data_IF_425605507932
#
_entry.id   IF_425605507932
#
_cell.length_a   1.000
_cell.length_b   1.000
_cell.length_c   1.000
_cell.angle_alpha   90.00
_cell.angle_beta   90.00
_cell.angle_gamma   90.00
#
_symmetry.space_group_name_H-M   'P 1'
#
loop_
_entity.id
_entity.type
_entity.pdbx_description
1 polymer ?
#
# COMPACT_ATOMS: atom_id res chain seq x y z
N UNK A 1 -10.56 8.84 95.40
CA UNK A 1 -11.17 10.27 95.37
C UNK A 1 -10.51 10.24 93.90
N UNK A 2 -12.01 10.45 92.83
CA UNK A 2 -11.56 10.40 91.78
C UNK A 2 -10.73 10.08 90.20
N UNK A 3 -11.06 8.51 89.89
CA UNK A 3 -11.96 8.76 88.26
C UNK A 3 -11.49 9.28 87.46
N UNK A 4 -11.74 8.81 86.56
CA UNK A 4 -11.23 8.86 84.67
C UNK A 4 -9.73 9.11 84.14
N UNK A 5 -10.22 7.92 83.55
CA UNK A 5 -9.47 8.15 81.79
C UNK A 5 -9.32 6.75 81.10
N UNK A 6 -10.45 5.80 80.69
CA UNK A 6 -10.91 5.89 79.63
C UNK A 6 -10.28 4.44 78.70
N UNK A 7 -10.57 3.33 78.67
CA UNK A 7 -10.11 2.56 77.66
C UNK A 7 -10.28 2.78 76.27
N UNK A 8 -9.21 2.19 75.78
CA UNK A 8 -9.26 1.68 74.27
C UNK A 8 -8.55 2.66 73.22
N UNK A 9 -7.36 2.02 72.72
CA UNK A 9 -7.92 1.56 71.34
C UNK A 9 -6.59 0.91 71.20
N UNK A 10 -6.15 -0.24 71.12
CA UNK A 10 -5.45 -1.31 70.48
C UNK A 10 -5.71 -1.21 68.76
N UNK A 11 -4.80 -1.02 67.33
CA UNK A 11 -4.52 -1.63 66.79
C UNK A 11 -3.83 -0.87 65.35
N UNK A 12 -2.44 -1.81 64.82
CA UNK A 12 -2.22 -1.40 63.81
C UNK A 12 -2.41 -0.32 62.94
N UNK A 13 -1.69 0.18 62.14
CA UNK A 13 -1.48 0.74 60.71
C UNK A 13 0.15 0.10 60.11
N UNK A 14 0.49 -1.03 59.30
CA UNK A 14 1.85 -0.99 58.81
C UNK A 14 1.16 -0.02 57.21
N UNK A 15 1.55 1.23 56.98
CA UNK A 15 1.23 1.48 56.20
C UNK A 15 2.42 1.66 55.19
N UNK A 16 2.74 0.57 54.40
CA UNK A 16 3.92 0.65 52.90
C UNK A 16 3.59 1.61 52.05
N UNK A 17 3.82 2.95 51.75
CA UNK A 17 3.31 3.76 50.89
C UNK A 17 4.25 3.59 49.64
N UNK A 18 3.22 2.72 48.83
CA UNK A 18 3.84 3.03 47.14
C UNK A 18 3.62 3.63 46.20
N UNK A 19 4.52 4.81 45.98
CA UNK A 19 4.41 5.62 45.82
C UNK A 19 3.80 5.12 43.92
N UNK A 20 2.53 6.07 43.84
CA UNK A 20 2.59 5.77 42.14
C UNK A 20 3.65 6.34 41.26
N UNK A 21 4.27 5.25 40.17
CA UNK A 21 5.33 5.28 39.47
C UNK A 21 3.82 6.56 38.33
N UNK A 22 4.81 7.60 38.17
CA UNK A 22 3.47 8.73 37.08
C UNK A 22 4.72 7.86 35.55
N UNK A 23 3.34 7.77 34.54
CA UNK A 23 3.71 7.43 33.27
C UNK A 23 4.87 8.27 32.98
N UNK A 24 6.02 7.52 32.28
CA UNK A 24 7.07 8.52 31.39
C UNK A 24 6.21 8.93 30.15
N UNK A 25 6.86 10.47 29.75
CA UNK A 25 6.18 10.90 28.81
C UNK A 25 6.28 10.27 27.25
N UNK A 26 5.48 9.76 27.01
CA UNK A 26 5.76 9.28 25.43
C UNK A 26 6.54 9.81 24.24
N UNK A 27 7.13 9.72 23.53
CA UNK A 27 7.54 10.37 22.54
C UNK A 27 6.40 10.88 21.76
N UNK A 28 6.56 12.01 21.38
CA UNK A 28 5.62 12.64 20.42
C UNK A 28 5.03 12.19 19.01
N UNK A 29 4.34 11.57 18.52
CA UNK A 29 3.95 10.54 16.82
C UNK A 29 4.79 11.40 16.21
N UNK A 30 5.21 11.67 15.30
CA UNK A 30 5.70 12.49 13.85
C UNK A 30 4.39 12.00 13.67
N UNK A 31 4.18 13.72 12.66
CA UNK A 31 3.26 14.59 11.82
C UNK A 31 2.64 13.16 10.73
N UNK A 32 1.85 12.59 10.61
CA UNK A 32 1.34 11.70 9.72
C UNK A 32 1.45 12.48 8.61
N UNK A 33 2.85 12.05 8.01
CA UNK A 33 2.56 12.86 6.28
C UNK A 33 1.46 12.15 5.27
N UNK A 34 0.50 13.25 5.33
CA UNK A 34 -0.71 12.98 4.34
C UNK A 34 -0.10 12.52 2.88
N UNK A 35 0.35 11.44 2.86
CA UNK A 35 0.73 11.46 0.93
C UNK A 35 -0.23 11.54 0.22
N UNK A 36 0.20 12.57 -0.83
CA UNK A 36 -0.79 12.76 -1.90
C UNK A 36 -1.42 11.97 -2.45
N UNK A 37 -2.25 11.99 -2.94
CA UNK A 37 -3.24 11.43 -3.51
C UNK A 37 -2.31 10.67 -4.83
N UNK A 38 -2.21 10.12 -5.61
CA UNK A 38 -2.04 9.31 -6.67
C UNK A 38 -3.11 10.17 -8.19
N UNK A 39 -2.23 10.80 -9.13
CA UNK A 39 -2.44 11.09 -10.05
C UNK A 39 -4.00 10.34 -10.81
N UNK A 40 -4.49 11.11 -11.24
CA UNK A 40 -5.72 10.32 -11.92
C UNK A 40 -5.02 10.28 -13.57
N UNK A 41 -4.99 8.72 -14.05
CA UNK A 41 -4.45 8.57 -15.44
C UNK A 41 -5.01 9.03 -16.75
N UNK A 42 -4.91 9.48 -18.11
CA UNK A 42 -5.44 9.71 -19.04
C UNK A 42 -5.36 8.86 -20.07
N UNK A 43 -6.10 8.11 -20.50
CA UNK A 43 -6.15 7.07 -21.26
C UNK A 43 -7.04 7.39 -22.72
N UNK A 44 -7.19 8.28 -23.10
CA UNK A 44 -8.00 8.75 -24.07
C UNK A 44 -6.75 9.44 -25.14
N UNK A 45 -7.56 8.34 -26.06
CA UNK A 45 -6.85 8.78 -27.59
C UNK A 45 -7.69 8.72 -29.08
N UNK A 46 -6.77 9.38 -29.77
CA UNK A 46 -7.76 9.56 -31.05
C UNK A 46 -6.92 8.88 -32.43
N UNK A 47 -5.37 8.36 -31.91
CA UNK A 47 -4.71 7.68 -32.97
C UNK A 47 -3.36 6.92 -31.62
N UNK A 48 -2.61 6.08 -32.43
CA UNK A 48 -1.62 4.90 -31.74
C UNK A 48 -0.75 5.68 -31.15
N UNK A 49 -0.73 7.04 -31.87
CA UNK A 49 0.46 8.09 -31.73
C UNK A 49 0.49 8.72 -30.51
N UNK A 50 -1.05 9.01 -30.08
CA UNK A 50 -1.41 9.16 -29.12
C UNK A 50 -0.96 8.77 -27.46
N UNK A 51 -0.81 7.39 -27.51
CA UNK A 51 -0.21 6.29 -26.17
C UNK A 51 1.38 5.99 -26.48
N UNK A 52 1.56 6.18 -25.28
CA UNK A 52 2.90 5.45 -24.58
C UNK A 52 3.11 4.87 -23.49
N UNK A 53 4.00 4.35 -23.31
CA UNK A 53 4.20 3.60 -22.36
C UNK A 53 4.96 4.32 -21.33
N UNK A 54 4.28 4.34 -20.43
CA UNK A 54 5.01 5.05 -18.65
C UNK A 54 4.91 4.31 -17.79
N UNK A 55 5.58 4.65 -16.98
CA UNK A 55 5.06 3.94 -15.34
C UNK A 55 4.22 4.04 -14.72
N UNK A 56 3.18 4.10 -14.43
CA UNK A 56 2.30 5.12 -13.28
C UNK A 56 2.50 3.98 -11.64
N UNK A 57 3.11 3.25 -11.98
CA UNK A 57 2.89 2.74 -10.56
C UNK A 57 2.66 2.03 -10.02
N UNK A 58 2.38 1.12 -9.04
CA UNK A 58 1.92 0.16 -8.44
C UNK A 58 2.10 -0.33 -6.80
N UNK A 59 1.42 -0.56 -6.20
CA UNK A 59 1.66 -1.34 -4.85
C UNK A 59 2.88 -2.11 -4.86
N UNK A 60 3.18 -2.52 -5.73
CA UNK A 60 4.37 -3.97 -6.23
C UNK A 60 5.11 -3.12 -6.84
N UNK A 61 5.50 -1.59 -6.96
CA UNK A 61 6.69 -1.00 -7.45
C UNK A 61 6.82 -0.68 -9.05
N UNK A 62 7.48 -0.61 -9.90
CA UNK A 62 7.35 -0.11 -11.31
C UNK A 62 6.21 -1.06 -12.18
N UNK A 63 4.94 -0.24 -12.60
CA UNK A 63 3.86 -0.88 -13.53
C UNK A 63 3.88 -0.18 -14.61
N UNK A 64 4.53 -0.52 -15.69
CA UNK A 64 4.58 -0.22 -17.00
C UNK A 64 3.14 -0.30 -17.30
N UNK A 65 2.52 0.82 -17.84
CA UNK A 65 1.34 0.97 -18.41
C UNK A 65 1.21 1.63 -20.10
N UNK A 66 0.66 1.56 -20.68
CA UNK A 66 -0.12 2.36 -21.62
C UNK A 66 -1.37 3.91 -21.45
N UNK A 67 -0.34 5.28 -21.57
CA UNK A 67 -1.34 5.88 -21.50
C UNK A 67 -1.26 7.26 -22.38
N UNK A 68 -1.88 8.34 -22.08
CA UNK A 68 -1.85 9.17 -23.08
C UNK A 68 -0.67 9.50 -22.96
N UNK A 69 0.43 10.36 -24.15
CA UNK A 69 1.02 10.84 -23.96
C UNK A 69 1.60 12.49 -23.24
N UNK A 70 0.41 12.73 -22.87
CA UNK A 70 0.11 13.61 -21.74
C UNK A 70 -0.37 13.06 -20.37
N UNK A 71 -0.48 12.43 -20.09
CA UNK A 71 -1.41 11.75 -18.83
C UNK A 71 -0.42 11.55 -17.71
N UNK A 72 -0.59 12.58 -17.01
CA UNK A 72 0.43 12.85 -15.63
C UNK A 72 0.78 11.20 -14.75
N UNK A 73 1.78 11.05 -14.62
CA UNK A 73 2.43 10.09 -13.60
C UNK A 73 2.85 9.94 -12.63
N UNK A 74 2.60 9.72 -11.22
CA UNK A 74 3.67 9.71 -10.31
C UNK A 74 3.52 8.00 -9.57
N UNK A 75 4.65 7.61 -9.79
CA UNK A 75 4.90 6.43 -9.22
C UNK A 75 5.13 6.02 -7.72
N UNK A 76 6.41 7.64 -7.41
CA UNK A 76 6.38 7.63 -5.99
C UNK A 76 5.56 8.02 -5.14
N UNK A 77 4.57 8.76 -5.70
CA UNK A 77 3.31 8.40 -4.94
C UNK A 77 2.18 7.72 -4.21
N UNK A 78 2.14 6.67 -5.62
CA UNK A 78 1.26 5.64 -5.33
C UNK A 78 2.12 4.43 -4.39
N UNK A 79 3.71 4.28 -4.87
CA UNK A 79 4.26 3.72 -3.57
C UNK A 79 4.19 4.06 -2.18
N UNK A 80 4.20 5.67 -1.94
CA UNK A 80 4.51 5.81 -0.58
C UNK A 80 2.84 5.92 -0.14
N UNK A 81 1.52 5.98 -0.26
CA UNK A 81 0.61 5.51 -0.40
C UNK A 81 0.24 4.10 -0.13
N UNK A 82 0.79 3.41 -1.20
CA UNK A 82 0.77 1.94 -0.82
C UNK A 82 1.61 0.81 0.66
N UNK A 83 2.70 2.16 0.74
CA UNK A 83 3.33 2.32 2.51
C UNK A 83 2.33 2.69 3.06
N UNK A 84 1.86 3.80 3.11
CA UNK A 84 0.87 4.24 4.16
C UNK A 84 -0.28 3.63 4.75
N UNK A 85 -0.62 2.79 3.76
CA UNK A 85 -1.97 2.25 3.67
C UNK A 85 -1.35 0.41 4.24
N UNK A 86 0.00 0.33 3.77
CA UNK A 86 -0.03 -1.17 4.54
C UNK A 86 -0.10 -2.48 3.46
N UNK A 87 -0.59 -1.67 2.00
CA UNK A 87 -0.94 -2.12 0.41
C UNK A 87 0.46 -2.98 -0.09
N UNK A 88 1.92 -2.82 0.36
CA UNK A 88 2.78 -3.84 -0.01
C UNK A 88 3.06 -4.66 -0.37
N UNK A 89 3.08 -5.22 -1.43
CA UNK A 89 3.39 -6.35 -2.34
C UNK A 89 4.20 -6.71 -3.16
N UNK A 90 4.27 -8.05 -3.67
CA UNK A 90 5.75 -8.06 -4.93
C UNK A 90 5.05 -8.69 -6.08
N UNK A 91 4.69 -8.31 -7.17
CA UNK A 91 4.12 -8.80 -8.38
C UNK A 91 5.07 -8.97 -9.85
N UNK A 92 4.90 -9.78 -10.63
CA UNK A 92 5.17 -9.56 -11.98
C UNK A 92 4.36 -8.49 -12.63
N UNK A 93 5.08 -7.90 -13.16
CA UNK A 93 5.12 -6.97 -14.19
C UNK A 93 5.19 -6.70 -15.39
N UNK A 94 4.01 -7.50 -16.33
CA UNK A 94 3.69 -7.45 -18.21
C UNK A 94 4.57 -6.59 -18.84
N UNK A 95 5.54 -7.59 -19.38
CA UNK A 95 6.35 -6.68 -20.85
C UNK A 95 5.42 -5.87 -21.36
N UNK A 96 5.51 -5.03 -22.20
CA UNK A 96 4.43 -3.55 -23.01
C UNK A 96 5.36 -3.71 -23.87
N UNK A 97 5.18 -4.52 -25.21
CA UNK A 97 6.19 -4.16 -26.63
C UNK A 97 5.74 -2.66 -27.16
N UNK A 98 4.08 -2.42 -26.75
CA UNK A 98 3.72 -1.35 -27.96
C UNK A 98 2.66 -1.02 -27.25
N UNK A 99 2.10 0.69 -27.57
CA UNK A 99 0.34 0.90 -27.07
C UNK A 99 -0.16 0.97 -28.58
N UNK A 100 -1.59 0.69 -28.64
CA UNK A 100 -2.42 1.09 -29.15
C UNK A 100 -3.95 1.95 -29.07
N UNK A 101 -4.40 3.00 -29.54
CA UNK A 101 -5.67 3.51 -29.40
C UNK A 101 -6.94 2.17 -30.11
N UNK A 102 -7.34 2.07 -28.84
CA UNK A 102 -8.52 1.11 -29.14
C UNK A 102 -9.88 1.84 -28.59
N UNK A 103 -10.90 2.12 -29.46
CA UNK A 103 -12.13 2.82 -28.91
C UNK A 103 -12.18 4.01 -28.45
N UNK A 104 -10.91 4.53 -28.69
CA UNK A 104 -10.38 6.01 -27.79
C UNK A 104 -10.18 5.64 -26.94
N UNK A 105 -9.28 4.86 -26.43
CA UNK A 105 -8.12 4.79 -24.97
C UNK A 105 -7.20 3.96 -25.55
N UNK A 106 -6.39 4.42 -24.85
CA UNK A 106 -4.69 3.51 -24.93
C UNK A 106 -4.80 2.50 -24.17
N UNK A 107 -4.31 1.59 -25.17
CA UNK A 107 -3.98 -0.08 -24.39
C UNK A 107 -2.74 -0.56 -25.11
N UNK A 108 -2.33 -1.67 -23.83
CA UNK A 108 -1.33 -2.59 -24.82
C UNK A 108 -1.59 -3.19 -25.70
N UNK A 109 -0.34 -3.07 -26.83
CA UNK A 109 -0.48 -4.24 -27.57
C UNK A 109 -0.53 -5.89 -27.65
N UNK A 110 -1.50 -6.06 -27.61
CA UNK A 110 -1.52 -7.84 -27.50
C UNK A 110 -0.02 -8.38 -28.00
N UNK A 111 0.82 -8.39 -27.19
CA UNK A 111 1.79 -9.92 -27.36
C UNK A 111 1.08 -10.84 -27.99
N UNK A 112 1.00 -11.43 -28.85
CA UNK A 112 0.17 -12.90 -29.44
C UNK A 112 0.08 -14.06 -28.52
N UNK A 113 -0.58 -13.85 -27.37
CA UNK A 113 -0.86 -15.03 -26.53
C UNK A 113 -0.48 -16.12 -27.23
N UNK A 114 -0.98 -16.61 -27.93
CA UNK A 114 -1.03 -17.46 -28.98
C UNK A 114 0.71 -18.30 -29.62
N UNK A 115 1.80 -17.10 -29.57
CA UNK A 115 2.87 -17.89 -29.65
C UNK A 115 3.60 -18.15 -28.53
N UNK A 116 3.00 -18.04 -27.18
CA UNK A 116 3.95 -18.62 -25.75
C UNK A 116 2.73 -19.73 -25.44
N UNK A 117 1.58 -19.89 -25.86
CA UNK A 117 1.27 -21.69 -25.83
C UNK A 117 1.60 -22.50 -26.86
N UNK A 118 2.61 -22.78 -26.10
CA UNK A 118 3.13 -24.26 -26.96
C UNK A 118 1.83 -25.20 -27.73
N UNK A 119 1.33 -24.69 -28.81
CA UNK A 119 0.23 -26.24 -28.89
C UNK A 119 0.87 -27.48 -27.96
N UNK A 120 0.00 -27.92 -26.92
CA UNK A 120 0.10 -29.22 -26.36
C UNK A 120 -0.12 -30.20 -27.63
N UNK A 121 1.02 -31.10 -27.99
CA UNK A 121 1.15 -31.81 -29.16
C UNK A 121 0.02 -33.11 -28.90
N UNK A 122 -0.65 -33.45 -29.27
CA UNK A 122 -2.09 -34.32 -29.25
C UNK A 122 -1.64 -35.40 -29.32
N UNK A 123 -2.06 -35.85 -27.76
CA UNK A 123 -2.31 -37.35 -28.04
C UNK A 123 -1.67 -38.31 -28.33
N UNK A 124 -0.34 -38.93 -28.42
CA UNK A 124 0.10 -40.01 -29.19
C UNK A 124 -0.54 -40.98 -28.16
N UNK A 125 -1.57 -42.34 -28.80
CA UNK A 125 -1.90 -43.29 -28.19
C UNK A 125 -0.85 -44.23 -28.12
N UNK A 126 -0.31 -44.53 -26.55
CA UNK A 126 0.51 -45.59 -26.37
C UNK A 126 -0.63 -46.90 -26.64
N UNK A 127 0.42 -47.91 -28.20
CA UNK A 127 -0.16 -49.49 -28.34
C UNK A 127 0.66 -50.23 -27.16
#
# INVERSE_FOLDING_TARGET
MRLAFCLAIATLMAACSASPAQPAPQPAKPPQAHAAPAPTLDLRCRTDADCTVKNVGNCCGAAPACVNVDSPTDPAAVMAQCQASGRMSVCGSPQITGCQCVEGQCSAKQASADTLRRPMESTEPVR
#
